data_IF_820087787626
#
_entry.id   IF_820087787626
#
_cell.length_a   1.000
_cell.length_b   1.000
_cell.length_c   1.000
_cell.angle_alpha   90.00
_cell.angle_beta   90.00
_cell.angle_gamma   90.00
#
_symmetry.space_group_name_H-M   'P 1'
#
loop_
_entity.id
_entity.type
_entity.pdbx_description
1 polymer ?
#
# COMPACT_ATOMS: atom_id res chain seq x y z
N UNK A 1 21.96 2.14 -10.52
CA UNK A 1 20.28 1.67 -9.86
C UNK A 1 19.68 2.47 -10.56
N UNK A 2 18.90 2.50 -11.39
CA UNK A 2 17.34 2.98 -11.26
C UNK A 2 16.46 2.41 -11.12
N UNK A 3 15.78 1.52 -10.42
CA UNK A 3 15.03 1.43 -10.28
C UNK A 3 13.87 2.32 -9.41
N UNK A 4 12.24 1.89 -9.94
CA UNK A 4 11.23 2.62 -9.26
C UNK A 4 10.53 2.18 -7.99
N UNK A 5 10.91 3.26 -7.27
CA UNK A 5 11.08 2.40 -5.54
C UNK A 5 9.41 2.73 -5.43
N UNK A 6 9.37 1.53 -4.46
CA UNK A 6 7.66 1.29 -3.75
C UNK A 6 7.99 2.61 -3.12
N UNK A 7 6.59 2.99 -3.01
CA UNK A 7 5.98 4.32 -1.68
C UNK A 7 4.98 4.03 -1.22
N UNK A 8 4.56 3.90 -0.11
CA UNK A 8 3.75 3.56 0.99
C UNK A 8 3.00 4.86 1.43
N UNK A 9 1.99 5.59 1.23
CA UNK A 9 1.53 6.93 0.83
C UNK A 9 0.50 7.10 2.69
N UNK A 10 -0.43 5.85 2.78
CA UNK A 10 -1.34 6.09 3.88
C UNK A 10 -2.16 4.68 3.51
N UNK A 11 -2.18 4.11 4.78
CA UNK A 11 -3.39 3.07 4.83
C UNK A 11 -4.82 3.69 5.76
N UNK A 12 -6.06 2.74 5.09
CA UNK A 12 -7.34 3.06 5.95
C UNK A 12 -7.83 1.88 6.24
N UNK A 13 -8.97 1.70 7.02
CA UNK A 13 -9.68 0.42 7.33
C UNK A 13 -10.95 1.07 6.69
N UNK A 14 -11.43 0.05 5.77
CA UNK A 14 -12.48 0.27 4.97
C UNK A 14 -13.71 -0.83 5.20
N UNK A 15 -13.14 -1.99 6.66
CA UNK A 15 -13.86 -2.86 6.74
C UNK A 15 -13.90 -3.31 8.41
N UNK A 16 -14.67 -3.57 8.81
CA UNK A 16 -14.33 -3.80 10.34
C UNK A 16 -14.55 -5.72 10.41
N UNK A 17 -15.48 -6.24 9.71
CA UNK A 17 -15.27 -7.63 9.92
C UNK A 17 -15.74 -8.18 8.39
N UNK A 18 -15.21 -9.58 7.84
CA UNK A 18 -13.42 -8.99 8.80
C UNK A 18 -12.72 -8.01 8.66
N UNK A 19 -11.52 -7.23 9.43
CA UNK A 19 -10.83 -5.99 9.35
C UNK A 19 -9.99 -5.90 7.93
N UNK A 20 -10.63 -5.01 7.01
CA UNK A 20 -9.95 -5.01 5.60
C UNK A 20 -8.89 -3.21 5.73
N UNK A 21 -8.27 -3.63 5.23
CA UNK A 21 -7.35 -2.42 4.99
C UNK A 21 -7.06 -2.14 3.53
N UNK A 22 -7.58 -1.18 2.76
CA UNK A 22 -6.62 -0.15 1.74
C UNK A 22 -5.29 0.79 2.01
N UNK A 23 -4.32 0.06 1.11
CA UNK A 23 -2.86 0.64 1.16
C UNK A 23 -2.93 1.79 -0.02
N UNK A 24 -2.69 2.62 -0.03
CA UNK A 24 -2.62 3.62 -0.70
C UNK A 24 -1.22 3.59 -1.58
N UNK A 25 -0.40 3.26 -2.41
CA UNK A 25 0.81 3.18 -2.96
C UNK A 25 1.20 4.23 -4.24
N UNK A 26 2.39 4.17 -4.63
CA UNK A 26 2.72 4.91 -6.18
C UNK A 26 2.03 3.78 -6.86
N UNK A 27 2.81 2.30 -7.01
CA UNK A 27 2.33 1.84 -7.90
C UNK A 27 2.46 0.07 -7.13
N UNK A 28 1.21 -0.47 -6.92
CA UNK A 28 0.85 -1.74 -6.59
C UNK A 28 2.30 -3.12 -6.54
N UNK A 29 2.48 -2.68 -7.99
CA UNK A 29 3.50 -3.70 -8.79
C UNK A 29 4.54 -3.89 -8.47
N UNK A 30 4.98 -2.91 -7.79
CA UNK A 30 6.26 -2.85 -7.31
C UNK A 30 6.50 -3.61 -5.45
N UNK A 31 5.34 -3.85 -5.24
CA UNK A 31 5.00 -4.03 -3.94
C UNK A 31 4.72 -6.27 -4.86
N UNK A 32 5.87 -6.81 -4.28
CA UNK A 32 5.72 -8.34 -4.31
C UNK A 32 5.40 -9.06 -3.22
N UNK A 33 4.94 -10.59 -3.44
CA UNK A 33 3.81 -10.96 -2.89
C UNK A 33 4.56 -11.63 -1.79
N UNK A 34 5.61 -11.16 -1.46
CA UNK A 34 6.43 -11.33 0.06
C UNK A 34 6.37 -10.15 0.95
N UNK A 35 6.80 -9.35 0.15
CA UNK A 35 6.76 -8.08 0.71
C UNK A 35 5.18 -7.69 1.52
N UNK A 36 3.75 -8.05 0.13
CA UNK A 36 2.73 -7.88 1.12
C UNK A 36 2.47 -8.38 1.88
N UNK A 37 2.60 -9.72 1.92
CA UNK A 37 2.96 -10.83 3.19
C UNK A 37 3.08 -10.66 4.68
N UNK A 38 4.64 -9.94 4.35
CA UNK A 38 5.03 -9.30 5.66
C UNK A 38 4.30 -7.77 5.93
N UNK A 39 3.95 -7.19 5.00
CA UNK A 39 2.87 -5.78 5.67
C UNK A 39 1.56 -6.21 6.45
N UNK A 40 1.17 -7.40 5.69
CA UNK A 40 -0.25 -7.81 5.98
C UNK A 40 -0.16 -8.36 7.48
N UNK A 41 1.06 -9.13 7.71
CA UNK A 41 1.44 -10.02 9.07
C UNK A 41 1.79 -8.81 10.00
N UNK A 42 2.55 -7.92 9.48
CA UNK A 42 2.87 -6.65 10.93
C UNK A 42 1.72 -5.56 11.10
N UNK A 43 0.89 -5.60 10.18
CA UNK A 43 -0.26 -5.25 10.34
C UNK A 43 -1.42 -5.98 11.63
N UNK A 44 -1.12 -7.42 11.32
CA UNK A 44 -2.20 -8.01 12.32
C UNK A 44 -1.52 -8.22 13.49
N UNK A 45 -0.18 -8.35 13.82
CA UNK A 45 0.36 -8.29 14.85
C UNK A 45 0.25 -7.02 15.52
N UNK A 46 0.90 -6.02 14.64
CA UNK A 46 0.84 -4.55 15.20
C UNK A 46 -1.11 -4.17 16.16
N UNK A 47 -1.72 -4.42 15.47
CA UNK A 47 -3.33 -3.83 15.59
C UNK A 47 -3.67 -5.12 16.51
N UNK A 48 -3.42 -6.23 17.27
CA UNK A 48 -3.76 -7.16 17.57
C UNK A 48 -4.79 -8.20 17.00
N UNK A 49 -5.02 -8.55 15.41
CA UNK A 49 -5.80 -8.97 14.62
C UNK A 49 -5.60 -10.53 15.04
N UNK A 50 -4.79 -11.45 15.92
CA UNK A 50 -4.48 -12.51 16.08
C UNK A 50 -5.28 -13.24 16.21
N UNK A 51 -5.45 -14.23 14.75
CA UNK A 51 -6.60 -15.25 14.39
C UNK A 51 -7.62 -14.81 14.11
N UNK A 52 -7.86 -13.60 13.50
CA UNK A 52 -8.62 -12.81 12.67
C UNK A 52 -8.03 -12.71 11.17
N UNK A 53 -8.77 -13.53 10.36
CA UNK A 53 -8.03 -12.98 8.61
C UNK A 53 -8.11 -11.50 8.12
N UNK A 54 -6.82 -11.07 8.18
CA UNK A 54 -7.25 -9.71 7.73
C UNK A 54 -6.26 -9.15 5.81
N UNK A 55 -7.57 -8.48 5.74
CA UNK A 55 -8.14 -8.32 3.79
C UNK A 55 -6.90 -7.22 3.63
N UNK A 56 -5.74 -6.98 3.05
CA UNK A 56 -5.14 -5.98 2.13
C UNK A 56 -4.86 -5.64 0.86
N UNK A 57 -5.95 -4.48 0.58
CA UNK A 57 -5.79 -4.17 -0.90
C UNK A 57 -4.91 -3.10 -0.98
N UNK A 58 -4.29 -3.23 -2.33
CA UNK A 58 -2.95 -2.41 -2.80
C UNK A 58 -3.80 -0.92 -3.99
N UNK A 59 -3.77 0.35 -3.98
CA UNK A 59 -4.59 0.71 -4.47
C UNK A 59 -2.85 1.97 -4.91
N UNK A 60 -2.68 1.59 -6.69
CA UNK A 60 -2.27 2.73 -6.70
C UNK A 60 -2.80 4.22 -7.10
N UNK A 61 -2.06 5.15 -7.20
CA UNK A 61 -2.47 6.77 -7.61
C UNK A 61 -2.80 6.36 -9.22
N UNK A 62 -4.25 7.13 -9.65
CA UNK A 62 -4.49 7.08 -10.91
C UNK A 62 -3.46 7.85 -11.81
N UNK A 63 -3.63 7.46 -13.06
CA UNK A 63 -2.06 7.17 -13.93
C UNK A 63 -2.21 9.11 -14.01
N UNK A 64 -2.90 9.82 -14.05
CA UNK A 64 -3.11 11.38 -14.25
C UNK A 64 -2.88 12.24 -12.96
N UNK A 65 -2.73 11.33 -11.66
CA UNK A 65 -2.31 11.73 -10.29
C UNK A 65 -0.73 11.61 -10.48
N UNK A 66 -0.42 10.44 -10.81
CA UNK A 66 0.43 10.20 -10.97
C UNK A 66 1.87 11.31 -11.75
N UNK A 67 1.31 11.49 -13.01
CA UNK A 67 1.80 12.48 -13.93
C UNK A 67 1.76 13.30 -13.24
N UNK A 68 1.32 14.10 -12.44
CA UNK A 68 1.28 15.67 -12.29
C UNK A 68 2.17 15.47 -10.83
N UNK A 69 1.92 14.14 -10.16
CA UNK A 69 3.27 14.46 -9.18
C UNK A 69 4.65 14.26 -9.32
N UNK A 70 4.31 13.61 -10.73
CA UNK A 70 6.20 12.63 -11.23
C UNK A 70 6.74 14.97 -11.64
N UNK A 71 5.68 15.12 -12.38
CA UNK A 71 5.88 16.37 -13.28
C UNK A 71 6.57 17.74 -12.36
N UNK A 72 5.92 17.57 -10.92
CA UNK A 72 6.13 18.74 -9.62
C UNK A 72 7.03 17.70 -9.14
N UNK A 73 7.97 17.04 -9.10
CA UNK A 73 9.00 16.21 -8.62
C UNK A 73 10.51 16.85 -9.36
N UNK A 74 10.15 17.05 -10.98
CA UNK A 74 11.12 16.95 -12.16
C UNK A 74 11.45 19.02 -11.96
N UNK A 75 10.23 19.31 -11.40
CA UNK A 75 10.69 20.97 -11.52
C UNK A 75 11.19 21.50 -9.95
N UNK A 76 12.11 20.58 -9.38
CA UNK A 76 12.66 21.16 -7.84
C UNK A 76 14.24 20.49 -8.16
#
# INVERSE_FOLDING_TARGET
RGGRQGRLYYGTQVAVRPPSFTLFVNEPKLFGDTYRRYVERQIRQGLGFEGSPVRLFWRGKQQRDAERDQARAASR
#
